data_IF_962747839251
#
_entry.id   IF_962747839251
#
_cell.length_a   1.000
_cell.length_b   1.000
_cell.length_c   1.000
_cell.angle_alpha   90.00
_cell.angle_beta   90.00
_cell.angle_gamma   90.00
#
_symmetry.space_group_name_H-M   'P 1'
#
loop_
_entity.id
_entity.type
_entity.pdbx_description
1 polymer ?
#
# COMPACT_ATOMS: atom_id res chain seq x y z
N UNK A 1 20.62 36.11 29.56
CA UNK A 1 21.05 35.42 28.53
C UNK A 1 19.67 34.79 27.34
N UNK A 2 18.85 35.08 26.20
CA UNK A 2 17.58 34.88 26.51
C UNK A 2 18.10 33.25 25.10
N UNK A 3 17.78 32.31 25.68
CA UNK A 3 17.63 31.05 24.74
C UNK A 3 16.54 30.82 24.05
N UNK A 4 16.97 31.10 21.78
CA UNK A 4 16.06 31.57 21.18
C UNK A 4 15.67 29.81 21.10
N UNK A 5 14.62 29.21 21.47
CA UNK A 5 13.39 28.19 21.18
C UNK A 5 13.97 27.59 19.78
N UNK A 6 14.15 26.43 19.81
CA UNK A 6 14.69 25.24 18.64
C UNK A 6 13.32 24.84 18.49
N UNK A 7 12.04 25.47 18.65
CA UNK A 7 10.66 24.41 18.91
C UNK A 7 9.73 24.70 17.78
N UNK A 8 9.83 25.90 17.15
CA UNK A 8 9.32 26.29 15.65
C UNK A 8 9.19 25.67 14.49
N UNK A 9 10.88 25.26 14.43
CA UNK A 9 10.91 24.20 13.20
C UNK A 9 10.69 23.10 13.58
N UNK A 10 10.38 22.35 14.70
CA UNK A 10 10.26 20.84 14.99
C UNK A 10 9.25 20.57 14.56
N UNK A 11 7.82 22.23 14.90
CA UNK A 11 6.23 21.82 14.66
C UNK A 11 5.95 22.04 13.24
N UNK A 12 6.80 22.73 12.79
CA UNK A 12 6.17 22.19 11.16
C UNK A 12 6.44 21.38 10.16
N UNK A 13 7.51 20.37 10.93
CA UNK A 13 8.30 19.54 10.10
C UNK A 13 7.31 18.22 10.37
N UNK A 14 6.72 17.99 11.54
CA UNK A 14 5.70 17.21 12.42
C UNK A 14 4.24 17.54 11.79
N UNK A 15 4.12 18.67 11.07
CA UNK A 15 2.38 19.08 10.49
C UNK A 15 2.89 18.48 9.34
N UNK A 16 4.20 18.70 8.35
CA UNK A 16 4.39 18.02 7.19
C UNK A 16 4.30 16.61 7.41
N UNK A 17 4.93 16.37 7.89
CA UNK A 17 4.87 14.36 8.07
C UNK A 17 3.15 14.12 8.29
N UNK A 18 2.72 14.89 8.98
CA UNK A 18 1.03 14.20 9.36
C UNK A 18 0.29 14.19 8.23
N UNK A 19 0.76 15.73 7.20
CA UNK A 19 -0.10 15.39 5.33
C UNK A 19 0.35 14.82 5.14
N UNK A 20 1.31 14.59 4.96
CA UNK A 20 2.33 13.45 3.81
C UNK A 20 1.38 12.12 4.47
N UNK A 21 1.50 11.78 5.39
CA UNK A 21 0.79 10.31 6.35
C UNK A 21 -0.85 10.55 5.62
N UNK A 22 -1.19 11.83 6.13
CA UNK A 22 -2.56 11.56 5.47
C UNK A 22 -2.85 11.68 4.10
N UNK A 23 -2.09 12.03 3.02
CA UNK A 23 -2.02 11.79 1.75
C UNK A 23 -1.96 10.51 1.48
N UNK A 24 -1.03 9.99 1.80
CA UNK A 24 -0.40 7.95 1.74
C UNK A 24 -2.01 7.31 2.19
N UNK A 25 -2.57 7.60 3.53
CA UNK A 25 -3.43 7.00 3.85
C UNK A 25 -4.77 7.10 2.84
N UNK A 26 -5.06 8.11 2.39
CA UNK A 26 -5.95 8.67 1.03
C UNK A 26 -6.31 7.33 -0.12
N UNK A 27 -4.92 7.12 -0.18
CA UNK A 27 -4.81 6.15 -1.30
C UNK A 27 -4.86 4.75 -0.84
N UNK A 28 -5.16 4.40 0.51
CA UNK A 28 -5.54 2.75 0.78
C UNK A 28 -6.51 2.37 0.30
N UNK A 29 -8.02 2.76 0.96
CA UNK A 29 -9.25 2.20 -0.49
C UNK A 29 -9.14 1.58 -1.70
N UNK A 30 -9.23 2.60 -2.98
CA UNK A 30 -8.37 2.87 -3.67
C UNK A 30 -7.52 1.52 -4.44
N UNK A 31 -6.51 1.74 -3.83
CA UNK A 31 -5.17 0.79 -3.94
C UNK A 31 -5.59 -0.90 -3.44
N UNK A 32 -6.42 -0.86 -2.33
CA UNK A 32 -7.24 -2.20 -2.13
C UNK A 32 -8.05 -2.46 -3.06
N UNK A 33 -8.62 -1.72 -3.89
CA UNK A 33 -9.64 -1.97 -4.75
C UNK A 33 -9.16 -2.64 -5.98
N UNK A 34 -7.84 -1.82 -6.68
CA UNK A 34 -7.24 -2.60 -7.46
C UNK A 34 -6.30 -3.73 -6.92
N UNK A 35 -6.16 -4.11 -6.10
CA UNK A 35 -5.26 -5.36 -5.68
C UNK A 35 -5.88 -6.63 -5.91
N UNK A 36 -7.56 -6.14 -5.27
CA UNK A 36 -8.29 -7.25 -5.21
C UNK A 36 -8.92 -7.79 -6.90
N UNK A 37 -8.85 -6.57 -7.89
CA UNK A 37 -9.20 -7.11 -8.67
C UNK A 37 -8.41 -7.39 -9.64
N UNK A 38 -6.91 -7.74 -9.27
CA UNK A 38 -5.94 -8.41 -9.91
C UNK A 38 -5.85 -9.10 -9.42
N UNK A 39 -6.01 -9.86 -8.07
CA UNK A 39 -6.11 -11.23 -7.34
C UNK A 39 -7.29 -11.65 -7.76
N UNK A 40 -8.52 -11.23 -8.23
CA UNK A 40 -9.77 -11.90 -8.60
C UNK A 40 -9.13 -12.69 -10.30
N UNK A 41 -8.35 -11.92 -10.99
CA UNK A 41 -8.00 -12.40 -12.31
C UNK A 41 -7.04 -13.45 -11.96
N UNK A 42 -6.37 -13.53 -11.11
CA UNK A 42 -5.25 -14.60 -10.58
C UNK A 42 -5.92 -16.10 -10.39
N UNK A 43 -6.96 -15.84 -9.19
CA UNK A 43 -7.96 -16.66 -8.93
C UNK A 43 -8.75 -17.18 -9.87
N UNK A 44 -9.42 -16.19 -10.78
CA UNK A 44 -9.87 -16.99 -11.92
C UNK A 44 -9.07 -17.99 -12.80
N UNK A 45 -7.77 -17.15 -12.85
CA UNK A 45 -6.73 -18.25 -13.72
C UNK A 45 -6.52 -19.14 -12.62
N UNK A 46 -6.09 -20.02 -11.80
CA UNK A 46 -6.12 -21.29 -11.14
C UNK A 46 -7.03 -21.43 -11.28
N UNK A 47 -8.58 -21.67 -11.03
CA UNK A 47 -9.70 -21.87 -11.38
C UNK A 47 -9.49 -22.82 -12.57
N UNK A 48 -9.30 -22.11 -13.36
CA UNK A 48 -9.41 -22.38 -15.11
C UNK A 48 -8.36 -23.60 -15.08
N UNK A 49 -7.01 -23.81 -14.55
CA UNK A 49 -6.07 -24.61 -14.47
C UNK A 49 -6.05 -25.71 -13.21
N UNK A 50 -7.30 -26.00 -12.54
CA UNK A 50 -7.56 -26.43 -11.55
C UNK A 50 -6.15 -26.47 -10.15
N UNK A 51 -6.00 -25.32 -10.21
CA UNK A 51 -5.11 -24.72 -9.10
C UNK A 51 -6.07 -24.13 -8.12
N UNK A 52 -5.35 -24.59 -7.03
CA UNK A 52 -5.98 -23.55 -5.48
C UNK A 52 -5.75 -21.95 -5.31
N UNK A 53 -7.63 -21.59 -5.37
CA UNK A 53 -7.12 -20.01 -5.55
C UNK A 53 -6.55 -19.62 -4.65
N UNK A 54 -6.54 -19.95 -3.52
CA UNK A 54 -5.58 -19.26 -2.22
C UNK A 54 -4.20 -19.09 -2.55
N UNK A 55 -3.89 -19.46 -3.44
CA UNK A 55 -1.87 -19.40 -3.90
C UNK A 55 -1.83 -18.10 -4.83
N UNK A 56 -3.21 -16.97 -4.89
CA UNK A 56 -3.14 -16.19 -5.98
C UNK A 56 -2.63 -14.91 -5.19
N UNK A 57 -1.71 -14.10 -6.67
CA UNK A 57 -0.74 -13.47 -5.71
C UNK A 57 -0.19 -12.76 -6.99
N UNK A 58 0.33 -10.89 -7.16
CA UNK A 58 0.12 -10.31 -7.47
C UNK A 58 1.86 -10.12 -7.47
N UNK A 59 2.52 -9.13 -8.24
CA UNK A 59 3.90 -8.99 -8.25
C UNK A 59 3.79 -7.92 -7.71
N UNK A 60 4.63 -7.54 -6.71
CA UNK A 60 5.17 -5.86 -6.16
C UNK A 60 5.67 -5.07 -7.49
N UNK A 61 5.61 -5.64 -8.17
CA UNK A 61 6.02 -4.70 -9.63
C UNK A 61 5.20 -4.36 -10.53
N UNK A 62 4.23 -5.30 -10.69
CA UNK A 62 2.75 -5.18 -11.48
C UNK A 62 1.55 -4.28 -10.31
N UNK A 63 2.06 -4.75 -9.63
CA UNK A 63 0.60 -3.33 -8.67
C UNK A 63 1.60 -2.32 -8.48
N UNK A 64 2.62 -2.38 -8.03
CA UNK A 64 2.88 -0.14 -8.13
C UNK A 64 2.64 0.31 -9.95
N UNK A 65 3.58 -0.47 -10.99
CA UNK A 65 3.14 -0.37 -12.33
C UNK A 65 1.17 0.44 -12.05
N UNK A 66 0.26 -0.68 -11.82
CA UNK A 66 -0.85 -0.53 -11.84
C UNK A 66 -1.75 0.70 -10.96
N UNK A 67 -0.97 1.09 -10.07
CA UNK A 67 -0.82 2.15 -9.10
C UNK A 67 -0.62 3.69 -9.98
N UNK A 68 0.64 3.31 -10.30
CA UNK A 68 0.57 4.22 -11.52
C UNK A 68 -0.01 5.03 -12.76
N UNK A 69 -0.61 3.70 -13.25
CA UNK A 69 -1.89 3.60 -14.46
C UNK A 69 -3.15 4.38 -13.99
N UNK A 70 -3.48 3.64 -13.03
CA UNK A 70 -5.13 4.26 -12.40
C UNK A 70 -5.24 5.58 -11.91
N UNK A 71 -4.62 5.99 -11.82
CA UNK A 71 -4.49 7.34 -10.93
C UNK A 71 -3.82 8.67 -11.00
N UNK A 72 -2.70 8.32 -11.81
CA UNK A 72 -1.42 9.21 -12.17
C UNK A 72 -0.59 9.63 -10.44
N UNK A 73 -0.52 8.16 -9.80
CA UNK A 73 0.34 8.37 -9.02
C UNK A 73 2.04 8.02 -9.33
N UNK A 74 2.97 8.65 -8.89
CA UNK A 74 4.33 8.96 -9.33
C UNK A 74 4.90 7.19 -8.74
N UNK A 75 5.50 6.93 -9.28
CA UNK A 75 6.56 5.13 -9.03
C UNK A 75 6.60 5.23 -7.39
N UNK A 76 7.33 6.42 -7.15
CA UNK A 76 8.07 6.79 -5.44
C UNK A 76 6.02 6.87 -4.29
N UNK A 77 5.49 7.48 -4.73
CA UNK A 77 4.36 7.64 -4.28
C UNK A 77 3.31 5.88 -4.35
N UNK A 78 3.81 5.39 -5.56
CA UNK A 78 3.11 4.10 -5.35
C UNK A 78 3.70 2.79 -4.23
N UNK A 79 5.36 3.18 -4.43
CA UNK A 79 5.86 2.32 -3.85
C UNK A 79 5.88 2.79 -2.18
N UNK A 80 5.32 4.14 -2.01
CA UNK A 80 5.26 4.52 -0.74
C UNK A 80 3.87 4.22 0.02
N UNK A 81 3.01 4.27 -0.56
CA UNK A 81 1.71 3.35 -0.77
C UNK A 81 2.06 1.84 -0.50
N UNK A 82 2.12 1.33 -1.10
CA UNK A 82 2.55 -0.59 -0.81
C UNK A 82 3.35 -0.96 0.40
N UNK A 83 4.44 0.19 0.50
CA UNK A 83 5.27 0.05 1.92
C UNK A 83 4.00 0.27 3.41
N UNK A 84 3.51 1.31 3.21
CA UNK A 84 2.39 1.93 4.16
C UNK A 84 1.16 0.96 4.31
N UNK A 85 0.16 0.54 3.44
CA UNK A 85 -0.28 -1.13 3.52
C UNK A 85 -0.01 -1.85 4.36
N UNK A 86 1.50 -2.27 3.53
CA UNK A 86 1.58 -3.20 4.48
C UNK A 86 2.45 -3.60 6.07
N UNK A 87 2.82 -2.02 6.08
CA UNK A 87 3.23 -1.51 7.75
C UNK A 87 1.87 -1.62 7.91
N UNK A 88 0.79 -1.09 7.72
CA UNK A 88 -0.78 -1.36 8.25
C UNK A 88 -1.59 -2.92 8.80
N UNK A 89 -0.61 -3.75 7.92
CA UNK A 89 -0.93 -5.06 7.84
C UNK A 89 -2.53 -5.41 6.78
N UNK A 90 -2.56 -4.47 5.94
CA UNK A 90 -3.81 -4.81 4.71
C UNK A 90 -3.18 -5.58 3.99
N UNK A 91 -2.19 -5.40 3.31
CA UNK A 91 -1.21 -6.47 2.56
C UNK A 91 -0.40 -7.54 3.18
N UNK A 92 -0.11 -8.41 2.89
CA UNK A 92 0.59 -9.38 2.88
C UNK A 92 1.67 -9.61 1.50
N UNK A 93 3.53 -9.00 2.23
CA UNK A 93 4.46 -9.51 0.93
C UNK A 93 5.00 -10.60 1.59
N UNK A 94 5.60 -11.78 0.12
CA UNK A 94 6.43 -12.53 0.61
C UNK A 94 7.36 -12.68 -0.47
N UNK A 95 8.69 -12.42 -0.43
CA UNK A 95 9.60 -11.83 -1.20
C UNK A 95 9.03 -11.10 -2.15
N UNK A 96 9.14 -11.58 -3.54
CA UNK A 96 8.35 -10.27 -4.37
C UNK A 96 7.01 -10.69 -4.83
N UNK A 97 6.39 -11.05 -4.16
CA UNK A 97 4.67 -11.71 -4.18
C UNK A 97 3.55 -10.47 -3.01
N UNK A 98 2.79 -10.17 -3.81
CA UNK A 98 1.52 -9.79 -3.12
C UNK A 98 0.38 -10.09 -2.70
N UNK A 99 -0.09 -9.92 -1.47
CA UNK A 99 -1.98 -10.78 -1.32
C UNK A 99 -2.60 -9.82 -0.19
N UNK A 100 -4.14 -9.92 -0.08
CA UNK A 100 -4.63 -9.58 0.56
C UNK A 100 -4.14 -9.56 2.00
N UNK A 101 -3.98 -8.80 3.33
CA UNK A 101 -4.16 -8.85 4.20
C UNK A 101 -5.41 -10.38 4.70
N UNK A 102 -4.89 -10.80 6.24
CA UNK A 102 -5.93 -11.66 6.58
C UNK A 102 -6.52 -10.49 7.46
N UNK A 103 -7.74 -10.49 7.32
CA UNK A 103 -8.94 -9.33 7.88
C UNK A 103 -8.88 -9.57 9.38
N UNK A 104 -8.58 -10.53 9.65
CA UNK A 104 -8.36 -11.15 11.02
C UNK A 104 -6.85 -10.56 11.74
N UNK A 105 -7.62 -9.43 12.78
CA UNK A 105 -6.11 -9.16 13.37
C UNK A 105 -7.07 -7.64 14.28
N UNK A 106 -7.73 -7.76 15.00
CA UNK A 106 -8.02 -7.06 15.63
C UNK A 106 -7.08 -8.14 16.75
N UNK A 107 -6.12 -7.47 17.79
CA UNK A 107 -5.85 -8.31 19.00
C UNK A 107 -5.37 -6.18 19.77
#
# INVERSE_FOLDING_TARGET
>A
MTNISNSTLSNKQQLAEQKQIQATQSWYAPSLEVLEKMLDKRRANLRKRNGDEKQAAVTRDEFIEHLHDLKGMNLWQASEVVASLKRAGKIKCFGRFIQMGDQDGEQ
#
